data_IF_462689270669
#
_entry.id   IF_462689270669
#
_cell.length_a   1.000
_cell.length_b   1.000
_cell.length_c   1.000
_cell.angle_alpha   90.00
_cell.angle_beta   90.00
_cell.angle_gamma   90.00
#
_symmetry.space_group_name_H-M   'P 1'
#
loop_
_entity.id
_entity.type
_entity.pdbx_description
1 polymer ?
#
# COMPACT_ATOMS: atom_id res chain seq x y z
N UNK A 1 3.73 6.58 9.62
CA UNK A 1 2.34 6.58 9.09
C UNK A 1 2.05 5.38 8.43
N UNK A 2 0.61 4.93 8.68
CA UNK A 2 0.33 3.57 7.72
C UNK A 2 -0.48 4.01 6.24
N UNK A 3 -0.22 3.01 5.50
CA UNK A 3 -0.47 3.46 4.54
C UNK A 3 -1.61 1.70 4.05
N UNK A 4 -2.88 2.01 3.58
CA UNK A 4 -3.42 0.42 3.30
C UNK A 4 -3.09 0.21 1.44
N UNK A 5 -3.31 -0.74 1.75
CA UNK A 5 -2.29 -1.21 0.37
C UNK A 5 -3.37 -2.67 0.05
N UNK A 6 -3.21 -3.47 -1.01
CA UNK A 6 -3.25 -4.23 -1.61
C UNK A 6 -1.95 -5.10 -2.07
N UNK A 7 -2.09 -6.17 -2.10
CA UNK A 7 -0.87 -7.26 -2.07
C UNK A 7 -1.49 -8.36 -3.33
N UNK A 8 -0.59 -8.46 -4.01
CA UNK A 8 -0.81 -9.30 -5.17
C UNK A 8 -1.11 -10.44 -4.48
N UNK A 9 -0.62 -11.74 -3.42
CA UNK A 9 -0.67 -12.59 -3.35
C UNK A 9 -0.83 -12.43 -1.74
N UNK A 10 -0.83 -14.10 -1.06
CA UNK A 10 -0.78 -14.35 0.70
C UNK A 10 0.64 -13.87 1.02
N UNK A 11 1.83 -14.02 0.30
CA UNK A 11 3.02 -13.66 1.38
C UNK A 11 3.10 -12.43 1.12
N UNK A 12 2.23 -11.57 0.73
CA UNK A 12 2.48 -9.95 0.60
C UNK A 12 3.81 -9.38 0.51
N UNK A 13 4.65 -10.09 -0.37
CA UNK A 13 5.18 -9.21 -1.02
C UNK A 13 5.47 -8.27 -1.95
N UNK A 14 4.35 -8.51 -2.69
CA UNK A 14 4.20 -6.90 -3.55
C UNK A 14 2.79 -6.43 -3.20
N UNK A 15 3.25 -4.89 -3.47
CA UNK A 15 1.78 -4.45 -3.01
C UNK A 15 1.23 -3.53 -4.99
N UNK A 16 0.29 -3.75 -5.36
CA UNK A 16 -0.37 -3.61 -6.21
C UNK A 16 -1.58 -2.40 -6.46
N UNK A 17 -2.04 -1.95 -5.14
CA UNK A 17 -2.70 -0.72 -5.16
C UNK A 17 -2.60 -0.37 -3.49
N UNK A 18 -3.36 1.03 -3.21
CA UNK A 18 -2.89 1.85 -2.50
C UNK A 18 -4.44 2.29 -1.68
N UNK A 19 -4.90 2.47 -1.18
CA UNK A 19 -5.99 3.13 -0.67
C UNK A 19 -5.92 4.63 0.62
N UNK A 20 -6.75 5.27 0.59
CA UNK A 20 -6.94 5.95 0.98
C UNK A 20 -7.34 5.51 2.97
N UNK A 21 -8.43 4.35 2.74
CA UNK A 21 -8.41 3.97 4.02
C UNK A 21 -8.42 2.48 4.01
N UNK A 22 -8.73 1.53 5.37
CA UNK A 22 -8.96 0.08 5.54
C UNK A 22 -9.96 -0.13 4.34
N UNK A 23 -9.49 -1.40 3.55
CA UNK A 23 -10.52 -2.63 3.54
C UNK A 23 -10.77 -3.73 3.91
N UNK A 24 -11.65 -4.24 3.79
CA UNK A 24 -12.84 -5.32 4.21
C UNK A 24 -11.92 -6.82 4.16
N UNK A 25 -11.27 -7.18 4.97
CA UNK A 25 -10.76 -8.22 4.56
C UNK A 25 -11.21 -9.62 4.81
N UNK A 26 -12.08 -9.55 5.15
CA UNK A 26 -12.97 -10.62 4.56
C UNK A 26 -13.30 -11.12 3.36
N UNK A 27 -14.00 -9.70 3.09
CA UNK A 27 -14.14 -9.32 1.49
C UNK A 27 -12.68 -9.56 0.82
N UNK A 28 -11.78 -9.00 0.99
CA UNK A 28 -10.95 -8.76 -0.01
C UNK A 28 -9.68 -9.01 1.06
N UNK A 29 -9.26 -10.30 0.66
CA UNK A 29 -8.11 -11.47 1.30
C UNK A 29 -6.47 -10.66 1.13
N UNK A 30 -5.95 -10.31 0.55
CA UNK A 30 -4.53 -9.52 0.54
C UNK A 30 -4.56 -8.76 0.52
N UNK A 31 -5.46 -7.34 1.11
CA UNK A 31 -5.43 -6.21 2.00
C UNK A 31 -4.65 -5.82 3.12
N UNK A 32 -4.14 -4.98 3.34
CA UNK A 32 -3.10 -4.62 4.82
C UNK A 32 -2.75 -3.45 4.96
N UNK A 33 -1.99 -2.93 6.08
CA UNK A 33 -1.32 -1.90 6.39
C UNK A 33 0.18 -2.12 5.93
N UNK A 34 0.94 -0.82 5.71
CA UNK A 34 2.43 -1.14 5.69
C UNK A 34 2.58 0.35 6.01
N UNK A 35 3.98 0.28 6.66
CA UNK A 35 4.41 1.51 7.27
C UNK A 35 5.36 2.71 6.16
N UNK A 36 5.02 3.38 6.56
CA UNK A 36 5.85 4.67 5.36
C UNK A 36 7.05 4.59 4.90
N UNK A 37 8.29 3.94 6.21
CA UNK A 37 9.02 3.41 5.47
C UNK A 37 9.77 2.10 5.19
N UNK A 38 8.05 1.15 5.14
CA UNK A 38 8.33 -0.09 4.38
C UNK A 38 9.10 -0.22 2.87
N UNK A 39 10.04 -1.43 2.74
CA UNK A 39 10.68 -1.43 1.62
C UNK A 39 9.86 -1.60 1.05
N UNK A 40 8.77 -2.40 0.59
CA UNK A 40 7.65 -2.76 -0.15
C UNK A 40 6.91 -1.22 -0.79
N UNK A 41 6.54 -0.75 0.35
CA UNK A 41 5.96 0.56 0.22
C UNK A 41 6.90 1.47 -0.91
N UNK A 42 7.76 1.92 -0.43
CA UNK A 42 9.58 3.03 -1.28
C UNK A 42 9.10 2.43 -2.41
N UNK A 43 9.64 1.01 -2.46
CA UNK A 43 9.45 0.50 -3.80
C UNK A 43 7.93 0.70 -4.70
N UNK A 44 7.11 0.39 -4.48
CA UNK A 44 5.87 0.30 -4.85
C UNK A 44 5.86 2.68 -5.71
N UNK A 45 5.96 3.13 -4.44
CA UNK A 45 6.08 4.67 -4.58
C UNK A 45 6.88 5.24 -5.70
N UNK A 46 8.66 4.02 -5.91
CA UNK A 46 9.30 4.71 -6.74
C UNK A 46 8.75 4.44 -8.01
N UNK A 47 7.61 3.58 -8.60
CA UNK A 47 7.19 2.94 -9.71
C UNK A 47 6.28 4.74 -10.52
N UNK A 48 5.61 5.78 -9.57
CA UNK A 48 5.11 6.48 -10.20
C UNK A 48 5.81 8.04 -10.33
N UNK A 49 5.54 8.87 -11.16
CA UNK A 49 5.40 10.23 -10.98
C UNK A 49 5.67 10.82 -9.70
N UNK A 50 6.58 12.11 -9.09
CA UNK A 50 6.34 12.28 -8.12
C UNK A 50 5.22 13.58 -7.90
N UNK A 51 4.67 13.68 -6.80
CA UNK A 51 3.23 14.08 -6.44
C UNK A 51 2.05 13.20 -6.48
N UNK A 52 2.51 12.02 -7.10
CA UNK A 52 1.24 10.86 -7.48
C UNK A 52 0.38 10.51 -5.90
N UNK A 53 1.10 10.84 -5.06
CA UNK A 53 0.80 10.30 -3.14
C UNK A 53 0.55 11.56 -2.89
N UNK A 54 -0.42 12.25 -2.34
CA UNK A 54 -0.73 13.27 -1.26
C UNK A 54 0.02 13.10 -0.18
N UNK A 55 -0.10 14.69 0.65
CA UNK A 55 1.32 14.14 2.03
C UNK A 55 0.27 12.85 3.12
N UNK A 56 -1.27 13.21 3.04
CA UNK A 56 -1.70 12.70 3.58
C UNK A 56 -1.65 10.92 3.74
N UNK A 57 -1.09 10.82 2.51
CA UNK A 57 -0.47 8.74 1.90
C UNK A 57 0.81 8.44 2.63
N UNK A 58 1.75 9.99 3.11
CA UNK A 58 2.96 9.84 3.79
C UNK A 58 3.71 10.15 4.87
#
# INVERSE_FOLDING_TARGET
>A
MENFVAFSASDKAVIVASFSCGQDAEVWKYQGQVDANDARWLTYKAGFPEGTFSEEQV
#
